data_IF_949710422010
#
_entry.id   IF_949710422010
#
_cell.length_a   1.000
_cell.length_b   1.000
_cell.length_c   1.000
_cell.angle_alpha   90.00
_cell.angle_beta   90.00
_cell.angle_gamma   90.00
#
_symmetry.space_group_name_H-M   'P 1'
#
loop_
_entity.id
_entity.type
_entity.pdbx_description
1 polymer ?
#
# COMPACT_ATOMS: atom_id res chain seq x y z
N UNK A 1 7.39 -46.62 12.38
CA UNK A 1 8.69 -45.55 12.34
C UNK A 1 9.66 -45.87 13.54
N UNK A 2 10.27 -45.61 13.52
CA UNK A 2 11.61 -46.31 15.10
C UNK A 2 11.64 -45.02 15.70
N UNK A 3 11.47 -45.06 17.00
CA UNK A 3 11.63 -43.89 18.36
C UNK A 3 12.57 -42.62 18.00
N UNK A 4 13.94 -43.40 16.78
CA UNK A 4 14.79 -42.48 16.65
C UNK A 4 14.28 -41.67 15.66
N UNK A 5 13.48 -41.26 14.34
CA UNK A 5 12.80 -41.01 13.66
C UNK A 5 11.67 -40.12 13.72
N UNK A 6 11.10 -40.67 14.77
CA UNK A 6 9.80 -39.80 15.47
C UNK A 6 10.61 -38.32 15.92
N UNK A 7 11.72 -39.18 16.75
CA UNK A 7 12.58 -37.89 17.27
C UNK A 7 13.24 -36.73 16.59
N UNK A 8 13.83 -37.32 15.66
CA UNK A 8 14.68 -36.37 14.19
C UNK A 8 13.06 -35.50 13.56
N UNK A 9 11.76 -36.30 13.33
CA UNK A 9 11.14 -35.05 13.35
C UNK A 9 10.56 -33.88 13.80
N UNK A 10 10.33 -33.99 15.06
CA UNK A 10 10.20 -33.47 16.05
C UNK A 10 11.09 -31.95 15.92
N UNK A 11 12.46 -32.18 16.32
CA UNK A 11 13.49 -31.44 16.21
C UNK A 11 13.35 -30.53 14.80
N UNK A 12 12.84 -31.35 13.77
CA UNK A 12 12.96 -30.33 12.48
C UNK A 12 12.05 -29.40 12.62
N UNK A 13 10.83 -30.02 13.32
CA UNK A 13 9.06 -29.02 13.64
C UNK A 13 9.76 -27.93 14.23
N UNK A 14 10.67 -27.86 15.75
CA UNK A 14 10.71 -27.45 16.76
C UNK A 14 11.38 -26.54 16.07
N UNK A 15 12.90 -26.67 15.16
CA UNK A 15 13.46 -25.53 14.02
C UNK A 15 13.35 -25.09 13.51
N UNK A 16 11.81 -25.55 12.78
CA UNK A 16 10.97 -25.06 11.99
C UNK A 16 10.40 -23.49 12.70
N UNK A 17 9.72 -24.08 13.23
CA UNK A 17 8.51 -22.94 14.60
C UNK A 17 9.88 -22.29 14.86
N UNK A 18 10.73 -22.19 15.32
CA UNK A 18 11.68 -20.95 16.13
C UNK A 18 11.90 -20.39 14.57
N UNK A 19 12.22 -20.63 13.26
CA UNK A 19 12.72 -19.84 12.27
C UNK A 19 11.90 -19.08 11.96
N UNK A 20 10.63 -19.48 12.02
CA UNK A 20 9.30 -18.76 11.37
C UNK A 20 8.77 -17.53 12.55
N UNK A 21 9.10 -18.25 14.14
CA UNK A 21 8.57 -17.01 14.67
C UNK A 21 9.75 -15.84 15.12
N UNK A 22 10.57 -16.31 14.59
CA UNK A 22 11.92 -15.22 14.39
C UNK A 22 11.75 -14.32 13.29
N UNK A 23 11.57 -14.76 12.13
CA UNK A 23 10.75 -14.22 10.73
C UNK A 23 9.77 -13.03 11.27
N UNK A 24 8.76 -13.84 11.96
CA UNK A 24 7.15 -12.97 12.54
C UNK A 24 7.86 -11.90 12.96
N UNK A 25 9.02 -12.14 13.78
CA UNK A 25 9.31 -10.62 14.96
C UNK A 25 10.47 -9.66 14.00
N UNK A 26 10.21 -10.15 12.73
CA UNK A 26 11.71 -9.22 12.27
C UNK A 26 12.92 -9.49 12.58
N UNK A 27 13.38 -10.27 13.11
CA UNK A 27 15.10 -10.90 13.60
C UNK A 27 15.73 -11.71 12.26
N UNK A 28 16.47 -10.92 11.43
CA UNK A 28 17.56 -11.13 10.97
C UNK A 28 17.90 -11.99 10.78
N UNK A 29 18.41 -13.31 10.59
CA UNK A 29 19.46 -14.69 10.94
C UNK A 29 21.44 -13.68 10.86
N UNK A 30 20.83 -12.84 9.80
CA UNK A 30 22.53 -12.30 9.12
C UNK A 30 22.63 -11.56 10.38
N UNK A 31 21.86 -11.05 11.08
CA UNK A 31 22.36 -9.82 11.89
C UNK A 31 22.08 -10.26 13.47
N UNK A 32 21.19 -11.16 13.93
CA UNK A 32 21.16 -11.60 15.22
C UNK A 32 21.59 -13.49 15.40
N UNK A 33 22.45 -13.97 14.99
CA UNK A 33 22.62 -15.47 14.50
C UNK A 33 22.67 -15.75 16.02
N UNK A 34 23.35 -15.34 16.76
CA UNK A 34 23.66 -15.68 17.86
C UNK A 34 22.39 -15.46 18.91
N UNK A 35 21.17 -15.16 18.78
CA UNK A 35 19.90 -15.02 19.54
C UNK A 35 19.11 -15.98 19.36
N UNK A 36 19.08 -16.13 17.75
CA UNK A 36 18.64 -17.14 16.99
C UNK A 36 18.70 -18.80 17.66
N UNK A 37 19.92 -18.69 17.64
CA UNK A 37 20.74 -20.03 18.14
C UNK A 37 20.71 -20.22 19.95
N UNK A 38 20.46 -19.12 20.60
CA UNK A 38 20.07 -19.57 21.91
C UNK A 38 18.92 -19.92 22.14
N UNK A 39 17.74 -19.35 21.28
CA UNK A 39 16.81 -19.80 21.19
C UNK A 39 16.51 -21.22 20.67
N UNK A 40 16.67 -21.55 20.20
CA UNK A 40 17.02 -23.20 19.25
C UNK A 40 17.45 -24.22 20.13
N UNK A 41 18.40 -23.33 20.66
CA UNK A 41 19.03 -24.53 22.25
C UNK A 41 18.18 -24.57 23.38
N UNK A 42 17.41 -23.49 23.64
CA UNK A 42 16.77 -23.19 24.70
C UNK A 42 15.62 -23.89 24.55
N UNK A 43 15.24 -24.04 23.79
CA UNK A 43 14.06 -24.76 23.23
C UNK A 43 14.17 -26.15 22.96
N UNK A 44 15.36 -27.13 22.21
CA UNK A 44 16.30 -28.20 22.33
C UNK A 44 15.72 -28.77 24.15
N UNK A 45 16.58 -27.93 24.83
CA UNK A 45 16.50 -28.07 26.11
C UNK A 45 15.65 -28.81 26.58
N UNK A 46 14.39 -27.60 26.57
CA UNK A 46 12.80 -27.86 27.05
C UNK A 46 11.93 -29.10 26.26
N UNK A 47 12.96 -29.73 25.17
CA UNK A 47 11.51 -30.43 24.64
C UNK A 47 12.20 -31.82 24.75
N UNK A 48 13.49 -31.64 24.57
CA UNK A 48 14.18 -33.58 24.65
C UNK A 48 15.04 -33.41 26.44
N UNK A 49 14.88 -33.05 27.16
CA UNK A 49 15.64 -33.25 28.58
C UNK A 49 16.79 -33.80 28.49
N UNK A 50 17.96 -33.48 28.11
CA UNK A 50 18.50 -34.38 27.60
C UNK A 50 19.45 -34.43 29.11
N UNK A 51 20.03 -35.43 30.21
CA UNK A 51 20.11 -34.28 31.33
C UNK A 51 21.60 -34.47 31.42
N UNK A 52 22.78 -34.30 30.10
CA UNK A 52 23.93 -34.24 29.93
C UNK A 52 25.01 -33.05 29.94
N UNK A 53 23.72 -31.77 29.81
CA UNK A 53 24.06 -30.33 29.17
C UNK A 53 23.78 -29.83 30.43
N UNK A 54 23.45 -30.06 31.74
CA UNK A 54 23.09 -29.62 32.93
C UNK A 54 24.45 -30.14 33.88
N UNK A 55 25.19 -31.00 33.93
CA UNK A 55 26.44 -30.60 34.32
C UNK A 55 27.62 -30.00 33.96
N UNK A 56 27.51 -29.29 32.72
CA UNK A 56 28.43 -27.97 32.42
C UNK A 56 27.82 -26.45 32.69
N UNK A 57 26.24 -26.58 33.41
CA UNK A 57 25.62 -25.66 33.64
C UNK A 57 25.64 -25.42 35.01
N UNK A 58 25.68 -26.91 35.82
CA UNK A 58 25.78 -27.21 37.35
C UNK A 58 27.33 -26.54 37.88
N UNK A 59 28.26 -25.92 37.58
CA UNK A 59 30.00 -25.76 37.86
C UNK A 59 29.34 -24.10 37.99
N UNK A 60 28.68 -23.54 37.05
CA UNK A 60 28.11 -21.74 37.20
C UNK A 60 27.15 -22.22 38.32
N UNK A 61 27.53 -21.26 39.76
CA UNK A 61 26.29 -21.24 40.66
C UNK A 61 25.53 -20.10 39.88
N UNK A 62 24.41 -20.17 39.39
CA UNK A 62 23.14 -19.49 39.31
C UNK A 62 22.42 -19.71 40.56
N UNK A 63 22.37 -19.39 41.55
CA UNK A 63 21.19 -19.54 42.29
C UNK A 63 19.83 -19.34 41.69
N UNK A 64 18.34 -20.04 41.95
CA UNK A 64 17.27 -20.06 41.35
C UNK A 64 16.35 -18.53 41.94
N UNK A 65 17.45 -16.98 41.78
CA UNK A 65 16.60 -16.17 42.17
C UNK A 65 15.70 -15.38 40.88
N UNK A 66 14.26 -15.53 41.46
CA UNK A 66 13.73 -14.28 41.39
C UNK A 66 13.08 -14.26 39.85
N UNK A 67 13.80 -14.48 38.62
CA UNK A 67 12.91 -14.24 37.38
C UNK A 67 12.23 -15.02 36.67
N UNK A 68 12.16 -16.02 37.14
CA UNK A 68 11.08 -17.05 36.34
C UNK A 68 9.37 -16.63 36.57
N UNK A 69 8.87 -16.26 37.57
CA UNK A 69 8.06 -14.90 37.93
C UNK A 69 8.24 -13.85 36.77
N UNK A 70 8.72 -13.28 36.08
CA UNK A 70 8.97 -12.24 35.46
C UNK A 70 8.87 -12.87 33.88
N UNK A 71 9.56 -14.43 33.54
CA UNK A 71 9.60 -15.14 32.13
C UNK A 71 8.10 -15.54 31.90
N UNK A 72 6.71 -16.22 33.11
CA UNK A 72 5.79 -16.22 32.64
C UNK A 72 4.78 -15.10 32.89
N UNK A 73 5.09 -13.80 33.32
CA UNK A 73 4.52 -12.43 32.71
C UNK A 73 5.56 -12.17 31.44
N UNK A 74 5.95 -12.81 30.91
CA UNK A 74 6.02 -11.85 29.38
C UNK A 74 5.71 -12.98 28.30
N UNK A 75 5.04 -13.65 28.90
CA UNK A 75 4.35 -14.90 27.95
C UNK A 75 3.29 -14.57 28.47
N UNK A 76 2.79 -14.44 28.79
CA UNK A 76 1.17 -13.99 29.07
C UNK A 76 0.71 -13.07 28.80
N UNK A 77 1.75 -11.91 28.61
CA UNK A 77 1.69 -10.38 27.91
C UNK A 77 1.71 -10.79 26.55
N UNK A 78 2.48 -11.40 25.84
CA UNK A 78 2.60 -11.65 24.60
C UNK A 78 1.53 -12.46 23.80
N UNK A 79 1.14 -13.69 25.31
CA UNK A 79 0.20 -14.28 24.19
C UNK A 79 -1.29 -13.58 24.23
N UNK A 80 -0.93 -12.90 25.30
CA UNK A 80 -3.01 -11.85 25.01
C UNK A 80 -2.69 -10.74 24.39
N UNK A 81 -1.56 -10.27 23.91
CA UNK A 81 -1.41 -9.11 22.73
C UNK A 81 -2.04 -9.97 21.11
N UNK A 82 -0.88 -11.44 21.04
CA UNK A 82 -1.71 -12.37 19.77
C UNK A 82 -2.86 -12.65 19.99
N UNK A 83 -3.70 -12.75 20.93
CA UNK A 83 -4.99 -13.68 20.89
C UNK A 83 -6.36 -12.04 20.75
N UNK A 84 -5.47 -11.06 21.01
CA UNK A 84 -6.15 -9.95 20.82
C UNK A 84 -6.27 -9.23 19.70
N UNK A 85 -5.09 -9.70 18.74
CA UNK A 85 -5.18 -9.26 17.54
C UNK A 85 -5.54 -10.37 16.71
N UNK A 86 -5.82 -11.28 17.23
CA UNK A 86 -6.73 -12.19 16.40
C UNK A 86 -8.04 -12.01 16.62
N UNK A 87 -8.71 -11.59 17.84
CA UNK A 87 -10.19 -11.20 17.97
C UNK A 87 -10.07 -9.87 17.07
N UNK A 88 -9.55 -8.98 17.17
CA UNK A 88 -9.80 -7.86 16.27
C UNK A 88 -9.71 -8.09 14.93
N UNK A 89 -8.37 -9.05 14.19
CA UNK A 89 -8.69 -9.55 12.47
C UNK A 89 -10.36 -10.23 12.58
N UNK A 90 -10.70 -10.87 13.28
CA UNK A 90 -11.63 -11.56 13.07
C UNK A 90 -13.11 -10.71 13.16
N UNK A 91 -13.13 -9.70 14.19
CA UNK A 91 -14.13 -8.46 13.90
C UNK A 91 -13.72 -8.17 12.96
N UNK A 92 -13.30 -7.42 11.89
CA UNK A 92 -12.88 -6.45 10.98
C UNK A 92 -13.36 -7.69 10.14
N UNK A 93 -13.37 -8.87 9.83
CA UNK A 93 -13.64 -9.56 8.50
C UNK A 93 -14.88 -9.89 9.21
N UNK A 94 -15.96 -10.26 10.25
CA UNK A 94 -17.20 -10.23 10.36
C UNK A 94 -17.86 -8.41 10.05
N UNK A 95 -17.37 -7.74 10.45
CA UNK A 95 -17.49 -5.91 10.12
C UNK A 95 -17.83 -6.27 8.42
N UNK A 96 -17.05 -6.92 7.72
CA UNK A 96 -16.49 -6.73 6.27
C UNK A 96 -18.13 -7.83 5.65
N UNK A 97 -17.98 -8.82 6.11
CA UNK A 97 -19.21 -9.69 5.46
C UNK A 97 -20.77 -8.76 6.04
N UNK A 98 -20.80 -8.16 6.75
CA UNK A 98 -21.96 -7.96 7.50
C UNK A 98 -22.39 -6.80 6.50
N UNK A 99 -21.28 -5.75 5.91
CA UNK A 99 -21.14 -4.69 5.27
C UNK A 99 -21.59 -5.88 3.70
N UNK A 100 -20.66 -6.18 3.64
CA UNK A 100 -21.20 -7.34 2.62
C UNK A 100 -22.58 -7.84 1.91
N UNK A 101 -22.87 -8.25 3.26
CA UNK A 101 -24.47 -8.44 3.40
C UNK A 101 -25.55 -7.81 2.99
N UNK A 102 -25.17 -6.25 3.26
CA UNK A 102 -26.07 -5.12 3.48
C UNK A 102 -26.24 -4.35 2.26
N UNK A 103 -25.02 -4.64 1.86
CA UNK A 103 -25.35 -4.20 0.07
C UNK A 103 -26.09 -4.50 -0.44
N UNK A 104 -26.73 -4.03 -1.12
CA UNK A 104 -27.62 -4.28 -2.04
C UNK A 104 -27.77 -4.98 -2.88
N UNK A 105 -27.90 -5.83 -3.46
CA UNK A 105 -28.00 -7.09 -4.40
C UNK A 105 -27.91 -6.07 -5.61
N UNK A 106 -26.80 -6.02 -6.58
CA UNK A 106 -26.97 -5.28 -7.40
C UNK A 106 -27.83 -5.65 -8.31
N UNK A 107 -28.82 -5.55 -8.94
CA UNK A 107 -30.40 -5.96 -9.64
C UNK A 107 -29.74 -7.08 -10.94
N UNK A 108 -29.64 -8.07 -10.66
CA UNK A 108 -29.28 -8.99 -11.61
C UNK A 108 -30.40 -8.55 -12.67
N UNK A 109 -29.26 -7.95 -13.96
CA UNK A 109 -29.90 -8.17 -15.37
C UNK A 109 -30.52 -9.50 -15.29
N UNK A 110 -32.09 -9.23 -16.01
CA UNK A 110 -32.82 -10.15 -15.58
C UNK A 110 -32.36 -10.32 -17.63
N UNK A 111 -32.49 -11.77 -17.92
CA UNK A 111 -32.24 -12.33 -19.22
C UNK A 111 -33.58 -11.21 -19.97
N UNK A 112 -33.42 -10.40 -20.80
CA UNK A 112 -34.92 -9.27 -21.33
C UNK A 112 -34.65 -10.04 -22.57
N UNK A 113 -35.63 -10.28 -23.10
CA UNK A 113 -36.32 -10.83 -24.24
C UNK A 113 -35.62 -10.16 -25.09
N UNK A 114 -35.82 -10.99 -26.84
CA UNK A 114 -34.93 -10.42 -27.75
C UNK A 114 -35.77 -9.56 -28.23
N UNK A 115 -35.00 -7.94 -28.67
CA UNK A 115 -36.05 -7.31 -29.36
C UNK A 115 -36.71 -7.89 -30.52
N UNK A 116 -37.60 -6.99 -30.78
CA UNK A 116 -38.36 -7.20 -32.32
C UNK A 116 -37.60 -6.07 -32.80
N UNK A 117 -37.64 -6.43 -34.41
CA UNK A 117 -36.80 -5.84 -35.55
C UNK A 117 -37.41 -4.22 -35.33
N UNK A 118 -36.66 -3.88 -34.95
CA UNK A 118 -36.42 -2.21 -34.97
C UNK A 118 -35.90 -1.20 -33.67
N UNK A 119 -34.81 -1.86 -32.92
CA UNK A 119 -34.48 -0.78 -31.52
C UNK A 119 -33.39 -0.66 -31.90
N UNK A 120 -32.14 -0.09 -32.20
CA UNK A 120 -30.41 -0.20 -32.06
C UNK A 120 -30.31 -0.81 -31.16
N UNK A 121 -29.16 -1.60 -30.90
CA UNK A 121 -28.79 -1.95 -29.76
C UNK A 121 -28.25 -1.39 -28.89
N UNK A 122 -28.52 -0.99 -27.34
CA UNK A 122 -28.13 0.01 -26.41
C UNK A 122 -25.97 -0.13 -26.32
N UNK A 123 -25.84 0.90 -26.27
CA UNK A 123 -24.14 1.18 -26.35
C UNK A 123 -23.51 -0.20 -25.36
N UNK A 124 -22.91 -0.76 -25.57
CA UNK A 124 -21.98 -1.85 -24.41
C UNK A 124 -21.24 -0.85 -23.90
N UNK A 125 -21.56 -1.48 -22.04
CA UNK A 125 -20.01 -0.43 -21.32
C UNK A 125 -18.81 -0.77 -22.05
N UNK A 126 -18.58 0.73 -22.45
CA UNK A 126 -16.98 0.75 -22.79
C UNK A 126 -16.52 0.73 -21.55
N UNK A 127 -14.90 -0.31 -21.66
CA UNK A 127 -14.45 -0.32 -20.02
C UNK A 127 -13.64 1.32 -20.08
N UNK A 128 -14.40 1.53 -18.72
CA UNK A 128 -13.73 3.12 -18.12
C UNK A 128 -12.69 2.75 -17.80
N UNK A 129 -12.06 4.62 -18.30
CA UNK A 129 -10.38 4.99 -17.83
C UNK A 129 -10.68 5.10 -16.39
N UNK A 130 -9.59 4.61 -15.93
CA UNK A 130 -9.08 4.91 -14.36
C UNK A 130 -8.31 5.72 -14.54
N UNK A 131 -8.79 7.05 -13.24
CA UNK A 131 -7.30 8.41 -13.37
C UNK A 131 -7.21 8.43 -12.07
N UNK A 132 -5.86 8.82 -11.68
CA UNK A 132 -5.08 8.78 -10.59
C UNK A 132 -4.75 10.39 -10.81
N UNK A 133 -5.12 10.97 -9.63
CA UNK A 133 -4.68 12.63 -9.99
C UNK A 133 -3.66 12.86 -8.40
N UNK A 134 -2.39 12.68 -9.05
CA UNK A 134 -1.78 13.03 -7.75
C UNK A 134 -1.17 14.39 -7.69
N UNK A 135 -1.40 14.97 -6.38
CA UNK A 135 -1.85 16.76 -6.64
C UNK A 135 -0.80 17.25 -4.97
N UNK A 136 -0.16 18.57 -5.09
CA UNK A 136 0.50 18.75 -3.86
C UNK A 136 -0.94 19.73 -2.90
N UNK A 137 -1.19 19.07 -1.89
CA UNK A 137 -2.46 19.64 -0.92
C UNK A 137 -2.44 21.51 -0.89
N UNK A 138 -0.76 21.72 -0.67
CA UNK A 138 -0.27 23.16 0.26
C UNK A 138 -0.02 23.93 -1.51
N UNK A 139 -0.57 23.56 -2.92
CA UNK A 139 0.37 23.59 -3.94
C UNK A 139 -1.06 24.33 -5.03
N UNK A 140 -2.19 23.28 -5.22
CA UNK A 140 -3.20 23.28 -6.34
C UNK A 140 -3.98 22.66 -5.36
N UNK A 141 -4.72 22.18 -4.25
CA UNK A 141 -5.91 21.62 -3.26
C UNK A 141 -7.46 22.08 -4.22
N UNK A 142 -7.39 23.31 -4.38
CA UNK A 142 -8.84 23.80 -5.10
C UNK A 142 -9.06 23.17 -6.66
N UNK A 143 -7.89 23.17 -7.09
CA UNK A 143 -8.02 23.10 -7.94
C UNK A 143 -7.86 21.86 -8.47
N UNK A 144 -7.14 20.90 -7.89
CA UNK A 144 -7.77 19.84 -7.93
C UNK A 144 -8.52 18.71 -7.71
N UNK A 145 -9.28 19.73 -6.53
CA UNK A 145 -10.78 19.50 -6.21
C UNK A 145 -12.05 19.67 -7.26
N UNK A 146 -12.20 21.07 -7.71
CA UNK A 146 -12.74 20.94 -9.02
C UNK A 146 -12.65 20.23 -10.28
N UNK A 147 -11.16 19.99 -10.84
CA UNK A 147 -10.90 18.55 -11.53
C UNK A 147 -11.76 17.80 -11.20
N UNK A 148 -11.24 16.79 -9.78
CA UNK A 148 -12.21 15.87 -9.75
C UNK A 148 -13.43 15.61 -9.91
N UNK A 149 -13.93 17.02 -9.14
CA UNK A 149 -15.71 17.10 -9.57
C UNK A 149 -16.12 17.10 -11.17
N UNK A 150 -15.13 17.82 -12.05
CA UNK A 150 -15.40 17.33 -13.05
C UNK A 150 -15.13 16.29 -13.92
N UNK A 151 -14.23 15.44 -14.01
CA UNK A 151 -13.87 14.22 -14.26
C UNK A 151 -14.66 12.98 -13.66
N UNK A 152 -15.31 13.38 -12.43
CA UNK A 152 -15.84 11.99 -11.66
C UNK A 152 -17.13 12.18 -12.54
N UNK A 153 -17.81 13.50 -12.73
CA UNK A 153 -19.43 13.44 -13.69
C UNK A 153 -19.43 12.82 -14.91
N UNK A 154 -17.46 13.11 -15.56
CA UNK A 154 -17.52 12.32 -16.70
C UNK A 154 -17.40 11.10 -17.30
N UNK A 155 -16.14 10.56 -16.34
CA UNK A 155 -15.67 9.08 -16.00
C UNK A 155 -16.79 8.01 -15.40
N UNK A 156 -17.63 8.69 -14.11
CA UNK A 156 -17.61 8.18 -12.92
C UNK A 156 -16.98 8.54 -11.95
N UNK A 157 -17.47 8.40 -10.64
CA UNK A 157 -16.59 8.81 -9.18
C UNK A 157 -15.58 7.52 -8.89
N UNK A 158 -16.61 6.24 -9.65
CA UNK A 158 -15.43 5.13 -9.16
C UNK A 158 -14.37 5.15 -9.73
N UNK A 159 -14.08 5.78 -10.93
CA UNK A 159 -13.01 5.78 -12.13
C UNK A 159 -11.77 6.72 -11.61
N UNK A 160 -12.62 7.61 -11.00
CA UNK A 160 -11.99 9.12 -10.47
C UNK A 160 -10.80 8.88 -8.98
N UNK A 161 -9.79 8.95 -8.81
CA UNK A 161 -8.97 8.39 -7.63
C UNK A 161 -8.12 10.36 -7.59
N UNK A 162 -8.38 10.50 -6.22
CA UNK A 162 -7.21 11.18 -5.94
C UNK A 162 -7.01 10.90 -4.43
N UNK A 163 -5.71 11.79 -3.88
CA UNK A 163 -5.43 11.62 -2.40
C UNK A 163 -5.40 10.58 -1.96
N UNK A 164 -4.04 9.98 -1.35
CA UNK A 164 -3.95 8.97 -0.41
C UNK A 164 -3.99 9.06 1.07
N UNK A 165 -4.57 9.77 1.41
CA UNK A 165 -4.94 10.58 3.01
C UNK A 165 -5.67 9.74 4.03
N UNK A 166 -6.57 8.60 2.89
CA UNK A 166 -7.33 7.82 3.30
C UNK A 166 -6.83 5.69 3.13
N UNK A 167 -5.08 6.18 3.91
CA UNK A 167 -4.72 4.87 3.55
C UNK A 167 -5.52 4.03 4.89
N UNK A 168 -6.16 2.85 5.05
CA UNK A 168 -6.50 2.18 5.90
C UNK A 168 -6.00 2.08 7.07
N UNK A 169 -6.13 2.20 8.24
CA UNK A 169 -5.40 2.16 9.63
C UNK A 169 -4.84 0.35 9.35
N UNK A 170 -3.70 0.76 9.68
CA UNK A 170 -2.44 -0.43 9.88
C UNK A 170 -2.22 -0.98 8.43
N UNK A 171 -2.45 -0.66 7.41
CA UNK A 171 -2.20 -0.74 5.87
C UNK A 171 -0.76 -0.26 5.90
N UNK A 172 -0.04 -0.86 5.61
CA UNK A 172 1.17 -0.71 4.90
C UNK A 172 0.98 0.38 3.71
N UNK A 173 1.25 1.73 3.65
CA UNK A 173 0.97 3.49 2.98
C UNK A 173 1.46 2.65 1.76
N UNK A 174 3.26 2.20 1.39
CA UNK A 174 3.80 2.25 0.41
C UNK A 174 3.16 1.18 -0.98
N UNK A 175 2.95 -0.14 -0.02
CA UNK A 175 1.69 -1.02 -0.72
C UNK A 175 0.49 -0.01 -1.22
N UNK A 176 -0.18 0.99 -0.19
CA UNK A 176 -1.65 1.10 -1.03
C UNK A 176 -1.18 2.05 -1.87
N UNK A 177 -0.35 2.89 -1.57
CA UNK A 177 0.20 3.44 -2.50
C UNK A 177 0.28 3.11 -3.96
N UNK A 178 1.36 1.62 -4.16
CA UNK A 178 1.48 1.00 -4.94
C UNK A 178 0.28 0.32 -5.44
N UNK A 179 -0.35 -0.05 -5.20
CA UNK A 179 -1.86 -0.72 -5.00
C UNK A 179 -2.88 -0.03 -6.39
N UNK A 180 -3.21 1.17 -5.58
CA UNK A 180 -3.66 2.47 -6.58
C UNK A 180 -3.09 2.75 -7.83
N UNK A 181 -1.77 3.43 -7.53
CA UNK A 181 -1.85 3.98 -8.70
C UNK A 181 -1.19 2.73 -9.55
N UNK A 182 -1.06 1.18 -9.15
CA UNK A 182 -1.09 -0.05 -10.02
C UNK A 182 -2.00 -0.44 -10.75
N UNK A 183 -3.57 0.21 -10.33
CA UNK A 183 -4.97 0.45 -10.92
C UNK A 183 -5.23 1.41 -11.92
N UNK A 184 -4.57 2.55 -12.15
CA UNK A 184 -4.93 3.57 -12.85
C UNK A 184 -4.55 3.01 -14.10
N UNK A 185 -4.85 4.15 -15.20
CA UNK A 185 -4.62 3.44 -16.88
C UNK A 185 -3.88 4.66 -17.18
N UNK A 186 -3.98 6.17 -16.03
CA UNK A 186 -3.64 7.36 -16.57
C UNK A 186 -3.21 7.84 -14.85
N UNK A 187 -2.19 8.64 -14.91
CA UNK A 187 -1.77 8.97 -13.65
C UNK A 187 -2.09 11.35 -14.24
N UNK A 188 -2.94 11.99 -13.42
CA UNK A 188 -2.74 13.43 -13.82
C UNK A 188 -1.91 13.89 -12.61
N UNK A 189 -0.73 14.55 -13.05
CA UNK A 189 0.36 15.29 -12.01
C UNK A 189 -0.07 16.58 -12.04
N UNK A 190 -0.82 17.41 -11.26
CA UNK A 190 -0.96 18.54 -10.42
C UNK A 190 0.12 19.32 -10.44
N UNK A 191 0.52 20.11 -11.25
CA UNK A 191 1.73 21.00 -10.70
C UNK A 191 1.44 22.63 -10.59
N UNK A 192 1.72 23.06 -9.76
CA UNK A 192 1.50 24.54 -9.38
C UNK A 192 2.84 24.97 -9.26
N UNK A 193 2.87 26.32 -8.89
CA UNK A 193 4.23 27.35 -9.05
C UNK A 193 5.20 26.50 -8.04
N UNK A 194 4.35 26.78 -6.72
CA UNK A 194 5.46 26.08 -5.20
C UNK A 194 5.31 24.80 -5.53
N UNK A 195 5.22 23.85 -6.79
CA UNK A 195 5.24 22.19 -6.67
C UNK A 195 6.53 21.66 -6.58
N UNK A 196 7.75 22.37 -7.10
CA UNK A 196 9.08 21.87 -7.13
C UNK A 196 10.24 22.82 -5.77
N UNK A 197 9.35 23.54 -6.02
CA UNK A 197 9.99 24.20 -4.91
C UNK A 197 9.65 24.01 -3.09
N UNK A 198 8.48 23.33 -2.79
CA UNK A 198 8.01 22.67 -1.45
C UNK A 198 8.90 22.39 -0.46
N UNK A 199 9.05 23.04 0.17
CA UNK A 199 9.83 22.47 1.69
C UNK A 199 9.17 21.59 2.34
N UNK A 200 9.96 20.92 3.67
CA UNK A 200 9.94 20.70 4.74
C UNK A 200 10.65 21.05 5.76
N UNK A 201 11.09 20.53 6.92
CA UNK A 201 11.92 19.94 8.28
C UNK A 201 13.28 19.88 7.35
N UNK A 202 12.94 18.81 6.73
CA UNK A 202 14.36 18.19 5.85
C UNK A 202 14.78 18.52 5.18
N UNK A 203 14.00 19.99 4.33
CA UNK A 203 14.51 20.60 2.88
C UNK A 203 13.31 20.72 1.94
N UNK A 204 13.85 20.35 0.94
CA UNK A 204 13.24 20.29 -0.54
C UNK A 204 12.10 18.85 -0.46
N UNK A 205 11.16 19.11 -1.00
CA UNK A 205 10.00 17.51 -0.36
C UNK A 205 10.07 16.70 -1.21
N UNK A 206 10.27 16.90 -2.46
CA UNK A 206 10.77 15.96 -4.05
C UNK A 206 11.97 15.72 -3.49
N UNK A 207 13.05 16.11 -2.42
CA UNK A 207 13.90 15.27 -2.42
C UNK A 207 14.12 14.08 -1.20
N UNK A 208 12.74 14.12 -0.46
CA UNK A 208 12.35 13.72 1.05
C UNK A 208 12.03 12.11 0.12
N UNK A 209 12.64 10.63 -0.29
CA UNK A 209 12.28 9.73 -0.38
C UNK A 209 10.56 9.61 0.37
N UNK A 210 10.05 9.41 0.89
CA UNK A 210 9.06 9.88 1.99
C UNK A 210 8.11 10.96 1.76
N UNK A 211 7.84 11.87 0.73
CA UNK A 211 6.81 12.08 0.22
C UNK A 211 6.48 11.75 -0.87
N UNK A 212 4.81 11.78 -0.31
CA UNK A 212 3.55 11.07 -1.65
C UNK A 212 3.86 11.52 -2.66
N UNK A 213 3.62 12.56 -3.15
CA UNK A 213 3.99 13.23 -4.61
C UNK A 213 4.91 12.13 -5.18
N UNK A 214 6.33 12.31 -4.98
CA UNK A 214 7.43 11.43 -4.78
C UNK A 214 7.22 10.25 -5.30
N UNK A 215 6.59 9.60 -4.57
CA UNK A 215 6.73 8.02 -4.34
C UNK A 215 5.47 7.58 -5.28
N UNK A 216 4.45 8.60 -5.48
CA UNK A 216 2.81 8.06 -6.59
C UNK A 216 3.89 8.34 -7.78
N UNK A 217 4.66 9.30 -8.42
CA UNK A 217 4.89 9.73 -9.74
C UNK A 217 6.17 8.81 -9.81
N UNK A 218 7.09 8.35 -9.41
CA UNK A 218 7.96 7.26 -9.64
C UNK A 218 7.55 5.80 -10.02
N UNK A 219 6.53 5.62 -8.83
CA UNK A 219 5.82 4.83 -8.92
C UNK A 219 5.22 4.31 -10.19
N UNK A 220 4.59 5.41 -10.91
CA UNK A 220 3.73 5.36 -12.26
C UNK A 220 4.86 5.30 -13.35
N UNK A 221 5.67 6.44 -12.99
CA UNK A 221 6.71 6.35 -14.18
C UNK A 221 7.83 5.03 -14.12
N UNK A 222 7.83 4.35 -12.98
CA UNK A 222 8.76 2.90 -13.18
C UNK A 222 7.39 1.70 -14.10
N UNK A 223 6.21 1.89 -14.03
CA UNK A 223 5.46 1.12 -14.08
C UNK A 223 5.14 1.38 -15.67
N UNK A 224 5.26 2.42 -16.56
CA UNK A 224 4.81 2.94 -17.72
C UNK A 224 3.65 3.15 -17.50
N UNK A 225 2.95 4.18 -16.86
CA UNK A 225 1.83 4.22 -16.33
C UNK A 225 1.90 5.71 -16.97
N UNK A 226 1.04 5.58 -18.32
CA UNK A 226 0.88 7.33 -18.43
C UNK A 226 0.78 8.58 -17.76
N UNK A 227 1.97 9.17 -17.37
CA UNK A 227 1.77 10.85 -16.70
C UNK A 227 1.43 11.83 -17.55
N UNK A 228 0.24 12.47 -17.35
CA UNK A 228 0.12 13.97 -17.84
C UNK A 228 0.28 15.01 -17.08
N UNK A 229 1.02 15.87 -16.85
CA UNK A 229 1.38 17.05 -16.04
C UNK A 229 -0.16 18.07 -16.64
N UNK A 230 -0.65 18.31 -15.33
CA UNK A 230 -1.52 19.23 -15.85
C UNK A 230 -1.47 21.01 -14.96
N UNK A 231 -0.59 21.67 -15.79
CA UNK A 231 -0.16 22.90 -15.32
C UNK A 231 -1.05 23.83 -14.63
N UNK A 232 -1.03 24.47 -13.37
CA UNK A 232 -2.07 25.49 -12.56
C UNK A 232 -1.32 26.75 -12.43
N UNK A 233 -2.32 27.67 -12.23
CA UNK A 233 -1.29 28.70 -11.88
C UNK A 233 -0.07 29.28 -12.54
N UNK A 234 -0.31 29.20 -13.89
CA UNK A 234 0.76 29.79 -14.67
C UNK A 234 2.63 28.94 -14.56
N UNK A 235 2.22 27.90 -13.59
CA UNK A 235 3.19 26.98 -13.33
C UNK A 235 3.90 26.47 -15.12
N UNK A 236 5.10 26.05 -14.78
CA UNK A 236 6.03 25.51 -15.92
C UNK A 236 6.26 24.42 -15.75
N UNK A 237 6.31 22.99 -16.67
CA UNK A 237 6.64 22.13 -16.64
C UNK A 237 8.30 21.95 -15.98
N UNK A 238 8.41 20.96 -15.01
CA UNK A 238 9.96 21.13 -14.28
C UNK A 238 11.09 20.98 -15.36
N UNK A 239 12.28 21.32 -15.18
CA UNK A 239 13.31 21.06 -15.82
C UNK A 239 13.62 19.54 -15.30
N UNK A 240 14.59 18.76 -16.14
CA UNK A 240 15.03 17.84 -15.61
C UNK A 240 15.58 17.62 -14.37
N UNK A 241 16.91 19.27 -14.18
CA UNK A 241 17.66 19.22 -13.09
C UNK A 241 17.43 19.57 -12.29
N UNK A 242 15.81 19.89 -12.40
CA UNK A 242 15.11 20.42 -11.17
C UNK A 242 14.45 19.18 -10.26
N UNK A 243 14.61 17.69 -10.66
CA UNK A 243 13.97 16.73 -10.65
C UNK A 243 14.93 15.75 -9.69
N UNK A 244 14.45 14.79 -9.30
CA UNK A 244 14.84 13.52 -8.34
C UNK A 244 15.33 12.65 -9.39
N UNK A 245 16.35 11.91 -9.66
CA UNK A 245 16.68 11.18 -10.47
C UNK A 245 15.67 9.99 -11.06
N UNK A 246 14.74 9.44 -10.45
CA UNK A 246 13.49 9.14 -10.60
C UNK A 246 12.43 9.46 -11.13
N UNK A 247 12.51 11.07 -11.14
CA UNK A 247 11.03 11.81 -11.72
C UNK A 247 11.51 12.59 -12.95
N UNK A 248 12.59 12.46 -13.23
CA UNK A 248 13.39 13.34 -14.58
C UNK A 248 12.91 12.50 -15.61
N UNK A 249 12.14 11.68 -16.11
CA UNK A 249 11.36 11.33 -17.11
C UNK A 249 10.39 12.23 -17.33
N UNK A 250 9.56 12.27 -16.20
CA UNK A 250 8.39 13.47 -16.18
C UNK A 250 8.48 14.83 -17.01
N UNK A 251 9.79 15.28 -16.80
CA UNK A 251 10.21 16.78 -17.64
C UNK A 251 10.22 16.47 -19.46
N UNK A 252 9.43 15.49 -19.80
CA UNK A 252 9.59 15.04 -21.33
C UNK A 252 8.23 14.17 -21.31
N UNK A 253 7.30 14.36 -21.05
CA UNK A 253 5.91 14.40 -20.60
C UNK A 253 5.03 15.71 -21.39
N UNK A 254 3.86 15.32 -21.84
CA UNK A 254 3.47 16.27 -22.76
C UNK A 254 2.25 16.41 -21.75
N UNK A 255 1.97 17.75 -21.30
CA UNK A 255 1.41 18.39 -20.22
C UNK A 255 0.20 19.63 -20.95
N UNK A 256 -0.41 19.80 -20.21
CA UNK A 256 -1.87 20.78 -21.08
C UNK A 256 -1.84 21.94 -19.32
N UNK A 257 -1.95 23.21 -19.87
CA UNK A 257 -2.46 24.03 -18.97
C UNK A 257 -3.54 23.63 -18.60
N UNK A 258 -4.12 24.08 -17.62
CA UNK A 258 -5.45 24.36 -16.93
C UNK A 258 -5.66 25.65 -15.98
N UNK A 259 -6.32 26.63 -16.61
CA UNK A 259 -6.52 27.74 -16.60
C UNK A 259 -7.63 28.23 -15.77
N UNK A 260 -7.55 29.26 -14.29
CA UNK A 260 -8.29 29.51 -13.86
C UNK A 260 -10.04 30.16 -14.86
N UNK A 261 -11.12 30.17 -14.21
CA UNK A 261 -11.87 30.99 -14.63
C UNK A 261 -11.83 32.45 -15.54
N UNK A 262 -11.99 32.28 -16.49
CA UNK A 262 -13.34 31.61 -17.43
C UNK A 262 -12.66 30.53 -18.10
N UNK A 263 -11.61 30.22 -18.49
CA UNK A 263 -10.99 29.35 -19.85
C UNK A 263 -11.17 28.03 -18.60
N UNK A 264 -11.39 27.61 -17.74
CA UNK A 264 -11.36 26.20 -16.55
C UNK A 264 -12.30 25.50 -17.64
N UNK A 265 -13.29 25.18 -17.65
CA UNK A 265 -14.29 24.42 -18.53
C UNK A 265 -13.60 23.88 -19.60
N UNK A 266 -13.45 24.99 -20.87
CA UNK A 266 -12.66 24.55 -21.56
C UNK A 266 -11.39 23.42 -22.03
N UNK A 267 -10.81 24.10 -21.09
CA UNK A 267 -9.44 23.62 -20.60
C UNK A 267 -9.53 22.11 -20.36
N UNK A 268 -10.56 21.68 -19.20
CA UNK A 268 -10.87 20.08 -18.50
C UNK A 268 -11.35 19.16 -20.10
N UNK A 269 -12.49 20.41 -20.57
CA UNK A 269 -12.80 19.32 -21.79
C UNK A 269 -12.16 18.95 -22.56
N UNK A 270 -10.90 19.93 -23.61
CA UNK A 270 -10.02 19.04 -24.06
C UNK A 270 -8.93 18.39 -23.75
N UNK A 271 -9.19 18.28 -22.42
CA UNK A 271 -8.55 17.47 -21.22
C UNK A 271 -9.16 15.74 -21.46
N UNK A 272 -10.56 16.12 -21.31
CA UNK A 272 -11.11 14.68 -21.46
C UNK A 272 -11.12 14.26 -22.71
N UNK A 273 -11.08 15.22 -24.01
CA UNK A 273 -11.04 14.73 -25.49
C UNK A 273 -9.87 14.16 -25.46
N UNK A 274 -8.20 14.35 -25.04
CA UNK A 274 -6.96 14.20 -25.44
C UNK A 274 -7.30 12.95 -24.60
N UNK A 275 -7.75 12.54 -22.97
CA UNK A 275 -7.80 11.33 -22.29
C UNK A 275 -8.21 9.94 -23.64
N UNK A 276 -9.64 10.07 -23.67
CA UNK A 276 -10.26 9.52 -24.79
C UNK A 276 -9.50 8.92 -25.89
N UNK A 277 -9.02 10.17 -26.46
CA UNK A 277 -8.34 9.99 -27.59
C UNK A 277 -7.18 8.98 -27.43
N UNK A 278 -6.42 8.16 -26.44
CA UNK A 278 -5.06 8.01 -25.99
C UNK A 278 -5.49 6.75 -25.67
N UNK A 279 -7.08 6.20 -25.95
CA UNK A 279 -7.01 5.01 -25.57
C UNK A 279 -7.42 4.44 -26.95
N UNK A 280 -7.56 5.14 -27.82
CA UNK A 280 -7.56 4.14 -29.32
C UNK A 280 -6.37 3.88 -29.67
#
# INVERSE_FOLDING_TARGET
MTAASLAALVVIATAIGIVVAARLLGLSLRRHGGVVAMLIITGMVLVFGIPGVLEEFSNRRISPGESWPWCLLAWIAITTVVLRRRAAAEAVRAAQRELDTRRPAEPAIAKSAEPGPGASPAPKPTPSLRLFICYRRSDSQDVAGRLYDRLSRHFGAEHVFKDVDSVPLGVDFRRFVGDQVGRCDVLLAIIGPGWVGARNAQGRRLDDPRDLVRIELASALKRDIPVVPILVGNASLPEEEALPGELRPLSYRNGTPLRPDPDFHSDVDRLIEGLEAARR
#
